data_IF_086563302199
#
_entry.id   IF_086563302199
#
_cell.length_a   1.000
_cell.length_b   1.000
_cell.length_c   1.000
_cell.angle_alpha   90.00
_cell.angle_beta   90.00
_cell.angle_gamma   90.00
#
_symmetry.space_group_name_H-M   'P 1'
#
loop_
_entity.id
_entity.type
_entity.pdbx_description
1 polymer ?
#
# COMPACT_ATOMS: atom_id res chain seq x y z
N UNK A 1 -20.98 7.80 31.00
CA UNK A 1 -20.24 9.31 29.86
C UNK A 1 -18.86 9.16 30.58
N UNK A 2 -18.13 8.86 29.20
CA UNK A 2 -16.29 8.54 29.46
C UNK A 2 -16.10 9.81 29.15
N UNK A 3 -15.33 10.44 30.53
CA UNK A 3 -14.53 11.64 30.55
C UNK A 3 -14.03 11.53 29.25
N UNK A 4 -14.06 12.92 28.31
CA UNK A 4 -13.43 13.22 27.33
C UNK A 4 -12.13 12.12 26.29
N UNK A 5 -12.75 11.21 26.28
CA UNK A 5 -11.39 10.19 25.47
C UNK A 5 -11.55 11.20 24.14
N UNK A 6 -10.35 11.17 23.91
CA UNK A 6 -9.59 11.75 22.64
C UNK A 6 -10.10 10.52 21.53
N UNK A 7 -10.55 11.39 20.60
CA UNK A 7 -11.63 10.55 19.64
C UNK A 7 -10.00 9.71 18.42
N UNK A 8 -9.91 8.61 18.31
CA UNK A 8 -8.70 7.98 18.41
C UNK A 8 -9.12 7.36 17.32
N UNK A 9 -8.35 7.06 15.92
CA UNK A 9 -8.45 6.08 14.68
C UNK A 9 -7.05 5.37 14.38
N UNK A 10 -7.50 4.39 13.97
CA UNK A 10 -6.32 3.22 13.65
C UNK A 10 -5.63 3.48 12.12
N UNK A 11 -4.88 3.09 11.00
CA UNK A 11 -4.73 3.54 10.01
C UNK A 11 -3.55 1.96 10.48
N UNK A 12 -3.72 0.68 9.90
CA UNK A 12 -3.08 0.06 9.48
C UNK A 12 -2.63 -0.59 7.81
N UNK A 13 -1.04 -0.39 7.54
CA UNK A 13 -0.19 -0.51 6.44
C UNK A 13 0.13 -1.89 6.26
N UNK A 14 -0.16 -2.71 5.53
CA UNK A 14 0.59 -4.10 5.14
C UNK A 14 1.35 -3.98 4.40
N UNK A 15 2.57 -4.53 4.52
CA UNK A 15 2.99 -5.01 3.33
C UNK A 15 2.51 -6.22 1.82
N UNK A 16 2.88 -6.15 1.12
CA UNK A 16 2.23 -6.95 -0.26
C UNK A 16 3.28 -7.51 -1.06
N UNK A 17 4.66 -7.67 -0.24
CA UNK A 17 5.06 -8.31 -1.08
C UNK A 17 5.31 -9.66 -1.34
N UNK A 18 6.90 -10.32 -2.18
CA UNK A 18 6.90 -11.71 -1.95
C UNK A 18 7.61 -12.30 -0.74
N UNK A 19 8.38 -11.19 -0.18
CA UNK A 19 8.46 -12.55 1.00
C UNK A 19 7.36 -12.78 2.12
N UNK A 20 6.63 -11.57 2.00
CA UNK A 20 4.89 -11.90 3.01
C UNK A 20 4.48 -13.17 2.61
N UNK A 21 4.47 -14.35 1.58
CA UNK A 21 3.63 -15.29 1.32
C UNK A 21 3.96 -16.30 2.13
N UNK A 22 5.04 -16.31 2.27
CA UNK A 22 4.75 -17.79 3.73
C UNK A 22 3.88 -17.08 5.36
N UNK A 23 4.21 -15.89 5.29
CA UNK A 23 3.38 -15.41 6.36
C UNK A 23 2.09 -14.65 6.64
N UNK A 24 1.35 -14.68 5.04
CA UNK A 24 0.64 -13.65 4.91
C UNK A 24 -0.78 -14.33 5.29
N UNK A 25 -0.90 -15.52 5.07
CA UNK A 25 -2.55 -16.09 5.81
C UNK A 25 -2.15 -15.81 7.56
N UNK A 26 -1.50 -15.84 8.03
CA UNK A 26 -1.71 -15.90 9.87
C UNK A 26 -1.75 -14.36 10.29
N UNK A 27 -0.89 -13.41 9.36
CA UNK A 27 -0.52 -11.69 9.01
C UNK A 27 -2.06 -11.64 9.04
N UNK A 28 -2.78 -11.75 7.91
CA UNK A 28 -4.27 -11.45 7.61
C UNK A 28 -5.13 -11.25 8.79
N UNK A 29 -5.26 -13.08 9.56
CA UNK A 29 -5.83 -13.45 10.80
C UNK A 29 -6.10 -12.64 11.90
N UNK A 30 -4.64 -12.28 11.88
CA UNK A 30 -4.46 -11.05 13.14
C UNK A 30 -4.62 -9.80 12.90
N UNK A 31 -4.57 -9.25 11.90
CA UNK A 31 -5.30 -8.25 10.86
C UNK A 31 -6.59 -8.24 11.21
N UNK A 32 -7.37 -9.49 11.23
CA UNK A 32 -8.78 -9.29 10.96
C UNK A 32 -9.18 -9.11 12.16
N UNK A 33 -9.12 -9.98 13.33
CA UNK A 33 -9.26 -9.94 14.62
C UNK A 33 -8.84 -8.72 15.42
N UNK A 34 -8.21 -8.09 14.96
CA UNK A 34 -7.60 -6.13 14.97
C UNK A 34 -8.80 -5.21 14.43
N UNK A 35 -9.31 -5.53 13.42
CA UNK A 35 -10.46 -5.23 12.85
C UNK A 35 -11.49 -4.79 13.89
N UNK A 36 -11.95 -6.56 13.77
CA UNK A 36 -13.20 -7.01 14.79
C UNK A 36 -13.36 -5.92 16.43
N UNK A 37 -11.81 -6.06 17.08
CA UNK A 37 -11.92 -5.36 17.95
C UNK A 37 -12.12 -3.81 17.91
N UNK A 38 -11.54 -3.26 16.51
CA UNK A 38 -12.24 -1.56 16.58
C UNK A 38 -13.20 -1.41 16.23
N UNK A 39 -14.30 -2.36 15.36
CA UNK A 39 -15.73 -2.34 15.59
C UNK A 39 -16.48 -2.22 16.59
N UNK A 40 -15.81 -3.48 17.41
CA UNK A 40 -16.73 -3.49 18.68
C UNK A 40 -16.33 -2.86 19.83
N UNK A 41 -15.19 -1.76 19.55
CA UNK A 41 -14.73 -0.65 20.42
C UNK A 41 -15.26 0.69 19.52
N UNK A 42 -15.62 0.30 18.68
CA UNK A 42 -16.43 1.85 17.63
C UNK A 42 -15.15 2.80 17.50
N UNK A 43 -13.88 1.96 17.01
CA UNK A 43 -13.09 2.76 16.49
C UNK A 43 -12.53 2.73 15.29
N UNK A 44 -12.68 3.91 14.16
CA UNK A 44 -12.59 4.48 13.12
C UNK A 44 -10.92 3.63 12.89
N UNK A 45 -10.90 2.93 11.11
CA UNK A 45 -10.02 2.55 10.77
C UNK A 45 -9.62 2.46 9.59
N UNK A 46 -8.36 2.40 9.13
CA UNK A 46 -8.77 2.18 7.69
C UNK A 46 -7.31 1.12 7.63
N UNK A 47 -7.46 0.03 6.89
CA UNK A 47 -6.06 -0.30 6.06
C UNK A 47 -5.84 -0.28 4.53
N UNK A 48 -4.63 -0.21 4.60
CA UNK A 48 -3.64 -0.14 3.03
C UNK A 48 -2.87 -0.87 3.15
N UNK A 49 -3.01 -1.72 1.97
CA UNK A 49 -1.69 -2.46 1.31
C UNK A 49 -0.80 -1.93 0.52
N UNK A 50 0.37 -2.20 0.64
CA UNK A 50 1.39 -1.22 -0.73
C UNK A 50 2.13 -3.00 -1.30
N UNK A 51 2.50 -1.83 -2.42
CA UNK A 51 3.12 -2.99 -3.94
C UNK A 51 3.96 -2.12 -4.71
N UNK A 52 4.67 -2.84 -5.44
CA UNK A 52 5.00 -2.04 -6.60
C UNK A 52 4.42 -3.20 -7.84
N UNK A 53 4.00 -4.04 -7.59
CA UNK A 53 3.47 -5.21 -8.79
C UNK A 53 3.59 -4.88 -10.17
N UNK A 54 4.03 -5.20 -10.81
CA UNK A 54 4.22 -4.64 -12.03
C UNK A 54 2.78 -4.47 -13.01
N UNK A 55 2.19 -3.21 -13.07
CA UNK A 55 1.17 -3.00 -13.92
C UNK A 55 1.36 -2.96 -15.18
N UNK A 56 0.34 -4.03 -15.74
CA UNK A 56 0.29 -4.38 -17.23
C UNK A 56 0.48 -3.32 -18.33
N UNK A 57 1.82 -3.57 -18.50
CA UNK A 57 1.34 -3.48 -20.33
C UNK A 57 0.44 -3.88 -21.08
N UNK A 58 -0.67 -2.53 -21.49
CA UNK A 58 -2.18 -2.95 -21.99
C UNK A 58 -1.26 -2.50 -23.36
N UNK A 59 -1.45 -3.24 -24.57
CA UNK A 59 -1.12 -3.85 -26.16
C UNK A 59 -2.29 -2.49 -26.53
N UNK A 60 -1.46 -1.81 -27.59
CA UNK A 60 -2.30 -0.70 -28.31
C UNK A 60 -2.86 -1.56 -29.65
N UNK A 61 -3.68 -0.79 -30.61
CA UNK A 61 -4.24 -1.27 -31.86
C UNK A 61 -3.44 -2.11 -32.67
N UNK A 62 -2.03 -1.88 -32.52
CA UNK A 62 -0.98 -2.51 -33.47
C UNK A 62 -0.08 -3.47 -32.75
N UNK A 63 -0.90 -4.28 -31.62
CA UNK A 63 -0.09 -5.17 -30.87
C UNK A 63 1.50 -4.38 -30.09
N UNK A 64 1.36 -3.19 -29.69
CA UNK A 64 2.48 -3.04 -28.83
C UNK A 64 2.56 -2.45 -27.46
N UNK A 65 3.56 -2.98 -26.44
CA UNK A 65 3.50 -2.69 -25.23
C UNK A 65 3.41 -1.30 -25.41
N UNK A 66 1.87 -0.81 -24.60
CA UNK A 66 1.96 0.63 -23.84
C UNK A 66 2.02 0.56 -22.23
N UNK A 67 3.49 0.84 -21.73
CA UNK A 67 3.32 1.13 -20.11
C UNK A 67 2.10 2.83 -19.78
N UNK A 68 2.14 2.41 -18.82
CA UNK A 68 1.74 3.76 -17.96
C UNK A 68 2.85 4.70 -17.80
N UNK A 69 2.31 6.25 -18.02
CA UNK A 69 2.91 6.94 -17.88
C UNK A 69 3.62 7.06 -16.23
N UNK A 70 4.50 7.84 -16.08
CA UNK A 70 4.95 8.22 -14.29
C UNK A 70 3.96 8.92 -14.00
N UNK A 71 3.52 8.81 -13.19
CA UNK A 71 2.57 9.33 -12.05
C UNK A 71 2.93 10.93 -11.20
N UNK A 72 4.22 11.04 -11.91
CA UNK A 72 5.36 12.50 -11.13
C UNK A 72 5.71 12.37 -11.92
N UNK A 73 6.08 14.20 -12.29
CA UNK A 73 7.10 14.13 -13.01
C UNK A 73 8.48 14.53 -12.74
N UNK A 74 9.32 13.90 -12.97
CA UNK A 74 10.44 13.41 -12.88
C UNK A 74 11.87 14.62 -12.84
N UNK A 75 12.35 15.39 -11.94
CA UNK A 75 12.99 16.01 -12.06
C UNK A 75 14.40 16.07 -11.02
N UNK A 76 15.46 16.99 -11.12
CA UNK A 76 16.78 17.16 -10.42
C UNK A 76 16.00 17.50 -9.09
N UNK A 77 16.86 16.57 -7.93
CA UNK A 77 16.83 16.63 -6.52
C UNK A 77 15.55 16.08 -5.99
N UNK A 78 14.34 15.59 -6.94
CA UNK A 78 13.33 15.30 -6.64
C UNK A 78 13.62 13.19 -6.23
N UNK A 79 12.40 13.50 -5.13
CA UNK A 79 12.79 11.42 -4.94
C UNK A 79 12.43 10.93 -6.05
N UNK A 80 12.69 9.39 -6.20
CA UNK A 80 12.59 7.98 -6.80
C UNK A 80 12.24 7.83 -6.36
N UNK A 81 10.22 7.71 -6.88
CA UNK A 81 9.29 7.24 -6.82
C UNK A 81 9.08 6.12 -7.64
N UNK A 82 8.79 4.55 -7.34
CA UNK A 82 8.83 3.38 -8.29
C UNK A 82 7.55 3.66 -8.70
N UNK A 83 7.50 3.50 -10.24
CA UNK A 83 6.50 4.13 -11.17
C UNK A 83 5.28 2.97 -11.21
N UNK A 84 5.87 1.66 -10.37
CA UNK A 84 4.50 1.26 -9.84
C UNK A 84 4.08 0.67 -8.68
N UNK A 85 4.15 2.08 -8.43
CA UNK A 85 4.16 1.86 -6.81
C UNK A 85 2.74 1.71 -6.48
N UNK A 86 1.85 1.33 -5.59
CA UNK A 86 0.31 0.89 -5.59
C UNK A 86 -0.03 0.87 -4.08
N UNK A 87 -0.59 2.04 -3.61
CA UNK A 87 -1.31 2.16 -1.99
C UNK A 87 -2.46 2.11 -2.12
N UNK A 88 -3.23 0.31 -2.01
CA UNK A 88 -4.45 0.14 -1.91
C UNK A 88 -5.26 -0.18 -0.30
N UNK A 89 -6.10 0.75 -0.68
CA UNK A 89 -7.19 0.41 0.86
C UNK A 89 -7.57 -0.47 0.28
N UNK A 90 -7.68 -1.53 1.36
CA UNK A 90 -8.10 -2.87 1.10
C UNK A 90 -9.61 -3.20 1.83
N UNK A 91 -9.74 -2.57 3.13
CA UNK A 91 -10.46 -2.43 4.22
C UNK A 91 -10.78 -1.21 4.61
N UNK A 92 -12.30 -0.65 5.24
CA UNK A 92 -12.29 0.33 5.97
C UNK A 92 -13.52 0.62 6.69
N UNK A 93 -13.50 0.97 7.86
CA UNK A 93 -14.70 1.40 8.93
C UNK A 93 -15.90 1.53 8.54
N UNK A 94 -15.75 2.74 7.29
CA UNK A 94 -16.90 2.87 6.48
C UNK A 94 -17.41 1.82 5.82
N UNK A 95 -17.03 0.66 5.81
CA UNK A 95 -18.22 -0.46 5.16
C UNK A 95 -19.23 -1.06 6.30
N UNK A 96 -20.72 -1.37 5.85
CA UNK A 96 -21.15 -2.17 6.63
C UNK A 96 -21.03 -3.55 6.95
N UNK A 97 -20.88 -4.26 8.31
CA UNK A 97 -20.62 -5.36 8.30
C UNK A 97 -20.74 -6.63 7.47
N UNK A 98 -21.63 -6.52 6.78
CA UNK A 98 -21.76 -7.01 5.47
C UNK A 98 -21.17 -7.12 3.99
N UNK A 99 -20.75 -5.88 4.20
CA UNK A 99 -20.01 -5.66 2.68
C UNK A 99 -18.57 -6.03 3.54
N UNK A 100 -18.13 -5.61 4.76
CA UNK A 100 -16.62 -5.81 5.28
C UNK A 100 -16.66 -7.20 5.91
N UNK A 101 -17.42 -8.10 5.91
CA UNK A 101 -17.27 -9.66 6.17
C UNK A 101 -17.00 -10.19 4.66
N UNK A 102 -17.34 -9.35 3.48
CA UNK A 102 -17.60 -10.51 2.61
C UNK A 102 -15.65 -10.00 1.96
N UNK A 103 -15.64 -8.89 1.98
CA UNK A 103 -14.32 -8.45 1.78
C UNK A 103 -13.61 -8.91 2.45
N UNK A 104 -13.44 -9.21 3.73
CA UNK A 104 -12.05 -10.10 4.68
C UNK A 104 -11.92 -11.21 4.12
N UNK A 105 -13.63 -12.26 3.92
CA UNK A 105 -13.23 -13.74 2.95
C UNK A 105 -12.74 -13.60 1.55
N UNK A 106 -12.71 -12.39 0.99
CA UNK A 106 -12.00 -12.44 -0.35
C UNK A 106 -10.25 -12.46 0.04
N UNK A 107 -9.99 -11.08 1.19
CA UNK A 107 -8.88 -11.44 1.32
C UNK A 107 -7.82 -12.86 1.90
N UNK A 108 -8.97 -13.26 2.84
CA UNK A 108 -8.67 -14.31 3.28
C UNK A 108 -8.11 -15.54 2.09
N UNK A 109 -9.37 -15.48 1.05
CA UNK A 109 -8.97 -16.46 -0.01
C UNK A 109 -7.64 -16.23 -0.99
N UNK A 110 -7.57 -14.94 -1.16
CA UNK A 110 -5.72 -14.41 -1.40
C UNK A 110 -4.56 -14.67 -0.91
N UNK A 111 -4.56 -14.67 0.63
CA UNK A 111 -3.83 -14.68 1.64
C UNK A 111 -3.60 -16.13 1.42
N UNK A 112 -4.53 -16.89 1.55
CA UNK A 112 -4.38 -18.74 1.73
C UNK A 112 -3.88 -18.90 0.37
N UNK A 113 -3.97 -18.46 -0.81
CA UNK A 113 -3.49 -18.68 -2.33
C UNK A 113 -2.02 -18.64 -2.37
N UNK A 114 -1.83 -17.60 -1.14
CA UNK A 114 -0.28 -17.15 -1.22
C UNK A 114 0.61 -17.81 -0.79
N UNK A 115 -0.17 -18.28 0.64
CA UNK A 115 0.93 -19.23 1.40
C UNK A 115 0.55 -20.18 1.00
N UNK A 116 0.00 -21.33 0.45
CA UNK A 116 -0.56 -22.31 0.21
C UNK A 116 -0.13 -22.68 -1.49
N UNK A 117 0.38 -21.79 -2.00
CA UNK A 117 0.76 -22.10 -3.36
C UNK A 117 -0.33 -22.48 -4.17
N UNK A 118 -1.92 -22.56 -3.90
CA UNK A 118 -3.23 -22.94 -4.79
C UNK A 118 -3.41 -21.85 -5.55
N UNK A 119 -3.51 -22.19 -6.96
CA UNK A 119 -4.15 -21.27 -7.80
C UNK A 119 -5.24 -20.49 -7.60
N UNK A 120 -4.83 -19.61 -7.13
CA UNK A 120 -6.71 -18.96 -7.21
C UNK A 120 -6.36 -17.61 -7.77
N UNK A 121 -7.07 -17.01 -8.52
CA UNK A 121 -7.23 -15.97 -9.28
C UNK A 121 -7.13 -14.57 -8.48
N UNK A 122 -5.75 -14.30 -8.45
CA UNK A 122 -5.73 -13.14 -7.77
C UNK A 122 -5.55 -12.03 -8.77
N UNK A 123 -6.94 -10.94 -8.27
CA UNK A 123 -7.54 -9.49 -8.56
C UNK A 123 -5.85 -9.28 -9.60
N UNK A 124 -6.01 -8.44 -10.41
CA UNK A 124 -4.88 -7.69 -10.90
C UNK A 124 -4.74 -6.52 -9.94
N UNK A 125 -3.28 -6.14 -10.17
CA UNK A 125 -2.54 -4.96 -8.96
C UNK A 125 -2.89 -5.45 -7.62
N UNK A 126 -3.27 -7.21 -7.80
CA UNK A 126 -3.13 -7.41 -6.14
C UNK A 126 -2.14 -8.39 -6.06
N UNK A 127 -1.18 -9.13 -6.99
CA UNK A 127 -0.08 -9.84 -6.97
C UNK A 127 0.85 -9.16 -5.63
N UNK A 128 1.44 -10.61 -5.00
CA UNK A 128 2.75 -9.93 -4.04
C UNK A 128 4.04 -9.68 -5.52
N UNK A 129 4.70 -8.25 -4.58
CA UNK A 129 6.04 -8.19 -5.50
C UNK A 129 7.08 -7.64 -4.57
N UNK A 130 7.29 -6.45 -4.80
CA UNK A 130 8.74 -5.52 -3.91
C UNK A 130 8.14 -4.76 -2.99
N UNK A 131 8.67 -4.50 -2.04
CA UNK A 131 8.84 -3.24 -0.59
C UNK A 131 9.06 -2.20 -1.01
N UNK A 132 8.05 -1.03 -1.60
CA UNK A 132 8.49 0.46 -1.69
C UNK A 132 7.97 1.07 -0.21
N UNK A 133 8.46 0.56 0.58
CA UNK A 133 8.07 0.95 2.28
C UNK A 133 8.26 2.04 2.19
N UNK A 134 9.18 2.98 1.81
CA UNK A 134 9.44 4.51 1.95
C UNK A 134 8.28 5.20 1.30
N UNK A 135 7.63 4.58 -0.12
CA UNK A 135 6.88 5.43 -0.75
C UNK A 135 5.59 4.96 0.18
N UNK A 136 5.24 4.17 0.68
CA UNK A 136 4.39 3.79 1.74
C UNK A 136 4.23 4.46 2.86
N UNK A 137 5.10 4.84 3.29
CA UNK A 137 5.42 6.03 4.34
C UNK A 137 5.75 7.71 3.95
N UNK A 138 5.73 7.83 2.88
CA UNK A 138 5.41 9.06 2.22
C UNK A 138 3.98 9.47 2.15
N UNK A 139 3.32 8.20 1.16
CA UNK A 139 1.85 8.29 1.18
C UNK A 139 1.09 8.84 2.47
N UNK A 140 1.46 8.69 3.45
CA UNK A 140 1.11 8.59 4.85
C UNK A 140 0.97 10.23 4.98
N UNK A 141 1.75 10.79 5.20
CA UNK A 141 1.37 12.68 4.80
C UNK A 141 0.00 12.86 4.44
N UNK A 142 0.03 12.60 2.93
CA UNK A 142 -1.85 12.40 2.80
C UNK A 142 -2.93 11.98 3.16
N UNK A 143 -2.70 10.90 3.05
CA UNK A 143 -3.90 10.16 3.72
C UNK A 143 -4.44 10.42 5.44
N UNK A 144 -2.81 10.54 6.49
CA UNK A 144 -3.37 10.49 8.09
C UNK A 144 -4.16 12.12 7.88
N UNK A 145 -4.18 13.01 7.38
CA UNK A 145 -4.77 14.42 7.65
C UNK A 145 -6.70 13.97 6.72
N UNK A 146 -6.51 13.60 5.54
CA UNK A 146 -7.74 12.74 4.88
C UNK A 146 -8.14 11.95 6.10
N UNK A 147 -7.92 11.02 6.80
CA UNK A 147 -8.63 10.21 7.52
C UNK A 147 -8.72 11.09 9.07
N UNK A 148 -8.18 11.85 9.47
CA UNK A 148 -8.20 12.63 10.46
C UNK A 148 -9.23 13.22 10.73
N UNK A 149 -9.49 14.25 9.50
CA UNK A 149 -10.77 15.26 8.45
C UNK A 149 -11.99 14.23 8.82
N UNK A 150 -11.94 12.94 7.66
CA UNK A 150 -12.90 11.91 7.45
C UNK A 150 -13.79 11.84 8.97
N UNK A 151 -13.14 11.39 10.01
CA UNK A 151 -13.37 11.03 10.97
C UNK A 151 -13.44 11.85 12.25
N UNK A 152 -13.07 13.01 12.17
CA UNK A 152 -13.05 14.46 13.23
C UNK A 152 -12.44 13.76 14.21
N UNK A 153 -10.91 13.15 14.17
CA UNK A 153 -10.17 12.32 14.99
C UNK A 153 -8.98 13.08 15.36
N UNK A 154 -8.92 13.43 16.72
CA UNK A 154 -7.50 13.98 17.56
C UNK A 154 -6.50 13.57 17.15
N UNK A 155 -5.89 12.29 17.48
CA UNK A 155 -5.42 10.94 16.91
C UNK A 155 -5.47 10.26 16.43
N UNK A 156 -4.37 9.59 15.13
CA UNK A 156 -4.08 8.94 14.45
C UNK A 156 -3.02 7.89 14.64
N UNK A 157 -3.18 6.31 15.45
CA UNK A 157 -1.88 5.67 14.96
C UNK A 157 -2.13 4.72 13.88
N UNK A 158 -0.80 4.85 13.18
CA UNK A 158 0.03 3.89 12.04
C UNK A 158 0.07 2.70 12.61
N UNK A 159 0.16 1.80 12.49
CA UNK A 159 0.69 0.28 12.47
C UNK A 159 0.87 -0.39 11.23
N UNK A 160 2.17 -0.38 11.08
CA UNK A 160 2.69 -1.18 9.87
C UNK A 160 3.28 -2.83 9.93
N UNK A 161 2.76 -3.71 8.83
CA UNK A 161 2.93 -4.88 9.41
C UNK A 161 4.13 -5.44 8.40
N UNK A 162 5.32 -5.21 8.34
CA UNK A 162 5.60 -6.10 7.00
C UNK A 162 6.58 -6.56 7.61
N UNK A 163 7.62 -8.01 7.09
CA UNK A 163 8.67 -8.85 7.23
C UNK A 163 10.14 -8.48 6.62
N UNK A 164 10.21 -7.45 5.80
CA UNK A 164 11.03 -6.78 5.44
C UNK A 164 11.95 -5.30 5.48
N UNK A 165 12.98 -5.05 5.37
CA UNK A 165 13.50 -3.95 5.24
C UNK A 165 13.36 -2.86 3.67
N UNK A 166 12.88 -1.57 3.91
CA UNK A 166 12.92 -0.98 2.79
C UNK A 166 13.94 -0.32 2.13
N UNK A 167 14.21 -0.85 0.53
CA UNK A 167 14.88 -0.30 -0.16
C UNK A 167 15.68 1.10 0.22
N UNK A 168 16.41 1.73 -0.59
CA UNK A 168 17.03 2.94 0.08
C UNK A 168 15.92 3.99 -1.01
N UNK A 169 16.13 4.94 -0.30
CA UNK A 169 15.35 6.19 -1.13
C UNK A 169 16.58 6.73 -1.24
N UNK A 170 16.11 6.85 -3.17
CA UNK A 170 17.17 7.41 -4.44
C UNK A 170 16.51 8.76 -4.49
N UNK A 171 16.95 9.94 -4.99
CA UNK A 171 16.98 11.04 -5.76
C UNK A 171 17.13 10.86 -6.69
N UNK A 172 16.57 11.65 -8.03
CA UNK A 172 16.90 12.13 -9.46
C UNK A 172 17.74 13.06 -9.40
N UNK A 173 18.97 12.64 -9.81
CA UNK A 173 20.21 13.63 -10.40
C UNK A 173 20.55 14.04 -11.70
N UNK A 174 20.83 15.60 -11.87
CA UNK A 174 21.25 15.77 -13.71
C UNK A 174 22.97 15.20 -13.58
N UNK A 175 23.01 14.16 -14.72
CA UNK A 175 24.17 13.63 -15.13
C UNK A 175 25.03 14.16 -16.08
N UNK A 176 25.95 15.10 -16.29
CA UNK A 176 26.09 15.36 -17.61
C UNK A 176 27.78 14.11 -17.72
N UNK A 177 26.88 13.98 -19.52
CA UNK A 177 28.08 12.83 -19.88
C UNK A 177 29.28 13.82 -20.62
N UNK A 178 30.24 12.91 -20.72
CA UNK A 178 31.53 13.76 -21.87
C UNK A 178 31.14 14.43 -23.16
N UNK A 179 29.92 13.67 -23.48
CA UNK A 179 29.61 14.70 -25.01
C UNK A 179 28.73 15.99 -24.60
N UNK A 180 28.82 16.03 -23.33
CA UNK A 180 27.88 17.60 -23.20
C UNK A 180 26.69 17.12 -22.75
N UNK A 181 25.86 16.28 -23.17
CA UNK A 181 24.52 15.54 -23.00
C UNK A 181 24.20 15.64 -21.28
N UNK A 182 23.23 16.24 -20.45
CA UNK A 182 22.81 16.33 -19.64
C UNK A 182 21.26 15.30 -19.71
N UNK A 183 21.41 14.43 -19.08
CA UNK A 183 20.46 13.37 -18.54
C UNK A 183 19.90 13.23 -16.88
N UNK A 184 18.62 12.79 -16.95
CA UNK A 184 18.33 12.85 -15.47
C UNK A 184 18.47 10.94 -15.25
N UNK A 185 19.87 11.37 -14.38
CA UNK A 185 20.15 9.52 -13.15
C UNK A 185 19.47 9.61 -12.04
N UNK A 186 19.93 8.48 -11.34
CA UNK A 186 19.16 8.12 -9.98
C UNK A 186 20.22 8.10 -9.29
N UNK A 187 20.89 8.71 -7.89
CA UNK A 187 21.53 8.62 -6.76
C UNK A 187 21.28 8.32 -5.58
N UNK A 188 21.60 7.71 -4.54
CA UNK A 188 21.45 7.10 -3.46
C UNK A 188 21.39 8.23 -2.22
#
# INVERSE_FOLDING_TARGET
>A
MIPEGKNHGLIFVLDWSGSMSSVMLDTMKQLFNLIWFCRKVSIPFDVFAFTNEYNYMTWDENDKPVYPEPHYEKKDATLVVNDHFSMMNILTSNFNNRVLEKQMKSLHRIAFGFTKYVEYSVPNRMGLSGTPLNEALISLHNIIPAFKKQYSLEKVQCIVLTDGEAAPCNRHSEVTYPNGEVHLGTQR
#
